data_IF_841569700003
#
_entry.id   IF_841569700003
#
_cell.length_a   1.000
_cell.length_b   1.000
_cell.length_c   1.000
_cell.angle_alpha   90.00
_cell.angle_beta   90.00
_cell.angle_gamma   90.00
#
_symmetry.space_group_name_H-M   'P 1'
#
loop_
_entity.id
_entity.type
_entity.pdbx_description
1 polymer ?
#
# COMPACT_ATOMS: atom_id res chain seq x y z
N UNK A 1 17.20 17.57 -6.79
CA UNK A 1 17.13 17.94 -5.13
C UNK A 1 17.18 16.00 -4.46
N UNK A 2 17.95 16.03 -3.76
CA UNK A 2 18.19 14.62 -2.83
C UNK A 2 16.82 14.85 -1.57
N UNK A 3 16.28 13.72 -1.74
CA UNK A 3 15.38 12.89 -0.50
C UNK A 3 16.21 13.08 0.61
N UNK A 4 16.81 13.58 0.95
CA UNK A 4 17.28 13.30 2.21
C UNK A 4 17.20 15.00 2.91
N UNK A 5 17.18 16.03 1.83
CA UNK A 5 16.77 16.98 2.26
C UNK A 5 15.60 17.70 2.40
N UNK A 6 15.00 17.09 0.90
CA UNK A 6 13.73 17.42 0.64
C UNK A 6 13.01 16.37 0.80
N UNK A 7 12.33 15.30 1.36
CA UNK A 7 11.43 14.09 1.29
C UNK A 7 10.86 14.48 0.34
N UNK A 8 9.94 13.30 -0.53
CA UNK A 8 8.38 13.27 -0.96
C UNK A 8 7.42 13.05 0.27
N UNK A 9 6.48 13.89 0.46
CA UNK A 9 5.08 14.08 0.77
C UNK A 9 4.54 13.40 -0.08
N UNK A 10 3.72 12.08 0.79
CA UNK A 10 3.07 11.29 0.51
C UNK A 10 1.73 11.55 1.03
N UNK A 11 0.35 11.12 0.14
CA UNK A 11 -0.86 11.48 0.53
C UNK A 11 -1.47 9.94 0.32
N UNK A 12 -2.76 9.77 0.38
CA UNK A 12 -3.44 8.71 0.22
C UNK A 12 -4.11 8.40 -1.52
N UNK A 13 -3.90 9.62 -1.86
CA UNK A 13 -4.15 9.85 -3.41
C UNK A 13 -3.12 9.63 -4.31
N UNK A 14 -2.45 9.53 -3.69
CA UNK A 14 -1.28 9.12 -4.49
C UNK A 14 -0.47 7.47 -4.87
N UNK A 15 -1.55 6.98 -3.77
CA UNK A 15 -1.07 5.20 -3.43
C UNK A 15 -1.74 4.65 -4.24
N UNK A 16 -1.94 3.89 -5.27
CA UNK A 16 -2.51 2.97 -5.91
C UNK A 16 -1.93 1.68 -5.75
N UNK A 17 -2.24 0.58 -5.80
CA UNK A 17 -1.68 -1.50 -5.36
C UNK A 17 -0.60 -1.10 -6.42
N UNK A 18 0.38 -1.36 -5.47
CA UNK A 18 1.98 -1.33 -5.89
C UNK A 18 2.38 0.02 -6.89
N UNK A 19 1.76 0.98 -6.60
CA UNK A 19 1.81 2.10 -7.50
C UNK A 19 2.54 3.09 -6.87
N UNK A 20 3.13 3.96 -6.70
CA UNK A 20 3.73 5.23 -6.14
C UNK A 20 2.97 6.22 -7.05
N UNK A 21 2.43 7.03 -6.83
CA UNK A 21 1.92 8.50 -8.36
C UNK A 21 2.30 9.81 -7.85
N UNK A 22 3.65 9.25 -6.94
CA UNK A 22 4.36 11.22 -6.46
C UNK A 22 4.74 11.89 -7.61
N UNK A 23 4.81 12.81 -7.60
CA UNK A 23 5.36 13.48 -9.14
C UNK A 23 4.28 13.12 -10.63
N UNK A 24 3.39 12.25 -10.60
CA UNK A 24 3.00 11.40 -11.87
C UNK A 24 1.59 12.40 -11.37
N UNK A 25 0.82 12.00 -10.39
CA UNK A 25 -0.53 13.06 -10.70
C UNK A 25 -0.33 13.79 -9.53
N UNK A 26 -1.15 15.33 -9.89
CA UNK A 26 -1.13 16.57 -8.91
C UNK A 26 -2.01 16.37 -7.77
N UNK A 27 -1.73 16.55 -6.25
CA UNK A 27 -1.97 16.23 -5.26
C UNK A 27 -2.67 17.42 -4.20
N UNK A 28 -3.86 17.39 -3.64
CA UNK A 28 -4.39 18.47 -2.66
C UNK A 28 -4.18 18.21 -1.60
N UNK A 29 -3.00 19.17 -1.13
CA UNK A 29 -2.51 19.45 0.21
C UNK A 29 -2.71 20.85 0.91
N UNK A 30 -3.14 20.76 2.30
CA UNK A 30 -3.56 21.82 2.98
C UNK A 30 -4.29 23.32 1.69
N UNK A 31 -4.81 22.88 0.91
CA UNK A 31 -6.22 22.99 0.27
C UNK A 31 -5.37 23.97 -1.14
N UNK A 32 -4.10 23.28 -0.98
CA UNK A 32 -3.21 23.79 -2.27
C UNK A 32 -3.37 22.97 -3.17
N UNK A 33 -2.62 22.86 -4.60
CA UNK A 33 -2.55 21.73 -5.58
C UNK A 33 -0.75 21.75 -5.55
N UNK A 34 -0.33 20.25 -5.53
CA UNK A 34 0.94 20.15 -5.79
C UNK A 34 1.08 19.19 -7.13
N UNK A 35 2.15 19.16 -7.99
CA UNK A 35 2.90 18.48 -8.16
C UNK A 35 3.26 17.11 -7.96
N UNK A 36 4.45 17.39 -7.08
CA UNK A 36 5.62 16.81 -6.60
C UNK A 36 5.83 17.30 -4.94
N UNK A 37 4.86 16.92 -4.31
CA UNK A 37 4.97 17.78 -2.95
C UNK A 37 6.01 17.50 -2.28
N UNK A 38 7.22 18.23 -1.65
CA UNK A 38 7.94 17.75 -0.70
C UNK A 38 8.01 18.73 0.36
N UNK A 39 8.86 17.87 1.71
CA UNK A 39 9.20 19.16 2.64
C UNK A 39 10.86 19.41 3.21
N UNK A 40 10.65 20.62 2.81
CA UNK A 40 11.93 20.94 3.24
C UNK A 40 12.74 20.92 4.61
N UNK A 41 13.50 19.99 5.26
CA UNK A 41 13.86 19.49 6.11
C UNK A 41 14.61 20.56 6.61
N UNK A 42 15.69 21.56 6.16
CA UNK A 42 16.55 22.57 6.87
C UNK A 42 15.59 23.43 7.34
N UNK A 43 14.48 24.09 6.74
CA UNK A 43 13.24 24.98 6.89
C UNK A 43 12.67 24.67 8.35
N UNK A 44 11.97 23.40 8.64
CA UNK A 44 11.62 22.54 9.26
C UNK A 44 12.74 22.43 11.05
N UNK A 45 13.59 22.29 10.57
CA UNK A 45 14.55 22.22 12.05
C UNK A 45 15.07 23.57 12.14
N UNK A 46 15.11 25.05 11.32
CA UNK A 46 15.47 25.75 11.50
C UNK A 46 13.90 26.60 12.61
N UNK A 47 12.97 25.90 12.23
CA UNK A 47 11.49 26.65 12.58
C UNK A 47 10.96 25.51 14.21
N UNK A 48 11.66 24.44 14.55
CA UNK A 48 10.77 23.53 15.64
C UNK A 48 11.44 22.35 15.53
N UNK A 49 10.97 21.36 16.31
CA UNK A 49 10.69 20.26 16.75
C UNK A 49 10.63 18.94 15.84
N UNK A 50 10.30 19.10 14.62
CA UNK A 50 9.68 18.15 13.69
C UNK A 50 10.85 17.16 12.88
N UNK A 51 12.56 17.74 13.42
CA UNK A 51 13.18 16.61 12.71
C UNK A 51 13.39 15.30 13.40
N UNK A 52 12.85 15.12 14.76
CA UNK A 52 13.02 14.20 15.07
C UNK A 52 11.58 13.42 14.79
N UNK A 53 10.74 13.93 14.44
CA UNK A 53 9.51 13.50 13.81
C UNK A 53 9.32 12.67 12.53
N UNK A 54 10.38 13.69 11.49
CA UNK A 54 10.92 13.56 9.96
C UNK A 54 12.15 12.04 10.36
N UNK A 55 12.97 12.38 10.85
CA UNK A 55 13.99 11.02 11.20
C UNK A 55 13.28 9.56 11.87
N UNK A 56 12.00 9.72 12.27
CA UNK A 56 11.23 8.56 13.19
C UNK A 56 10.70 8.09 11.99
N UNK A 57 10.23 8.87 10.66
CA UNK A 57 9.34 8.22 9.86
C UNK A 57 10.16 8.05 8.12
N UNK A 58 11.45 8.62 8.17
CA UNK A 58 12.58 8.22 7.01
C UNK A 58 13.02 7.12 7.49
N UNK A 59 12.33 6.19 7.42
CA UNK A 59 13.19 4.41 7.93
C UNK A 59 12.06 3.74 6.81
N UNK A 60 12.65 2.26 6.62
CA UNK A 60 12.25 1.34 5.94
C UNK A 60 10.63 1.09 5.99
N UNK A 61 9.66 1.02 5.38
CA UNK A 61 8.03 1.21 5.91
C UNK A 61 7.35 0.77 4.47
N UNK A 62 6.03 0.13 4.90
CA UNK A 62 4.95 0.21 3.89
C UNK A 62 3.74 1.37 3.96
N UNK A 63 3.58 2.09 3.09
CA UNK A 63 2.78 3.36 2.97
C UNK A 63 1.50 2.63 2.59
N UNK A 64 0.37 2.57 3.43
CA UNK A 64 -0.96 2.43 2.63
C UNK A 64 -2.40 3.34 2.87
N UNK A 65 -3.25 3.56 1.76
CA UNK A 65 -4.35 4.31 1.56
C UNK A 65 -5.21 3.94 2.32
N UNK A 66 -5.47 4.70 3.44
CA UNK A 66 -6.98 4.61 4.25
C UNK A 66 -7.99 4.13 3.81
N UNK A 67 -8.60 4.19 2.30
CA UNK A 67 -9.94 4.30 1.66
C UNK A 67 -9.93 3.73 0.32
N UNK A 68 -10.26 2.75 -0.01
CA UNK A 68 -10.04 2.34 -1.31
C UNK A 68 -10.65 0.91 -1.52
N UNK A 69 -10.79 0.66 -2.88
CA UNK A 69 -12.23 -0.51 -3.32
C UNK A 69 -11.09 -1.82 -2.73
N UNK A 70 -9.95 -2.09 -3.20
CA UNK A 70 -8.55 -2.71 -2.73
C UNK A 70 -7.96 -2.48 -1.47
N UNK A 71 -6.85 -2.90 -0.37
CA UNK A 71 -6.29 -2.33 -0.27
C UNK A 71 -5.24 -2.07 -1.17
N UNK A 72 -4.80 -0.40 -1.08
CA UNK A 72 -3.80 0.10 -2.06
C UNK A 72 -2.99 0.43 -1.26
N UNK A 73 -1.27 -0.23 -1.26
CA UNK A 73 0.05 0.35 -0.85
C UNK A 73 0.78 0.07 -1.49
N UNK A 74 1.99 1.08 -1.32
CA UNK A 74 3.80 1.24 -1.48
C UNK A 74 4.09 0.57 -0.56
N UNK A 75 5.93 0.07 -1.08
CA UNK A 75 6.52 -0.31 -0.03
C UNK A 75 7.54 0.80 -0.52
N UNK A 76 8.60 1.35 0.68
CA UNK A 76 9.39 2.39 1.03
C UNK A 76 10.45 1.69 1.39
N UNK A 77 11.38 0.89 0.15
CA UNK A 77 12.73 0.27 0.74
C UNK A 77 13.56 1.28 1.49
N UNK A 78 14.02 2.59 0.60
CA UNK A 78 15.35 3.06 1.20
C UNK A 78 15.00 3.67 2.35
N UNK A 79 13.17 4.19 2.93
CA UNK A 79 12.34 5.11 4.11
C UNK A 79 12.99 6.28 3.76
N UNK A 80 12.83 6.66 2.26
CA UNK A 80 12.84 8.34 2.20
C UNK A 80 10.99 8.95 2.26
N UNK A 81 10.42 8.35 1.95
CA UNK A 81 8.93 9.11 1.86
C UNK A 81 8.17 9.48 3.36
N UNK A 82 7.56 10.76 3.62
CA UNK A 82 7.08 10.92 4.65
C UNK A 82 5.73 10.44 4.42
N UNK A 83 4.83 10.29 5.25
CA UNK A 83 3.32 9.73 5.29
C UNK A 83 2.55 11.36 5.73
N UNK A 84 2.08 12.08 4.68
CA UNK A 84 0.49 13.04 5.12
C UNK A 84 -0.53 12.47 5.70
N UNK A 85 -1.50 12.70 6.43
CA UNK A 85 -2.41 11.68 6.83
C UNK A 85 -3.58 12.33 5.95
N UNK A 86 -4.61 10.78 5.76
CA UNK A 86 -4.61 10.35 6.54
C UNK A 86 -3.66 8.52 6.35
N UNK A 87 -2.31 8.35 5.76
CA UNK A 87 -1.93 7.41 5.50
C UNK A 87 -1.20 6.83 5.86
N UNK A 88 -1.93 5.37 6.24
CA UNK A 88 -1.17 4.71 7.65
C UNK A 88 0.49 3.64 7.11
N UNK A 89 1.08 3.88 8.05
CA UNK A 89 2.43 2.94 7.84
C UNK A 89 2.44 1.82 8.99
N UNK A 90 3.21 0.97 8.09
CA UNK A 90 3.72 -0.18 8.63
C UNK A 90 4.82 -0.37 8.99
N UNK A 91 5.73 -0.23 10.01
CA UNK A 91 7.12 -0.39 10.36
C UNK A 91 7.35 -2.65 10.25
N UNK A 92 7.60 -2.77 9.58
CA UNK A 92 8.18 -4.20 10.22
C UNK A 92 9.02 -4.20 10.87
N UNK A 93 9.51 -5.37 11.70
CA UNK A 93 10.40 -5.57 12.47
C UNK A 93 11.92 -6.45 11.58
N UNK A 94 11.48 -7.02 10.64
CA UNK A 94 12.45 -7.75 9.57
C UNK A 94 12.24 -6.92 8.03
N UNK A 95 12.97 -6.26 7.97
CA UNK A 95 12.66 -5.36 6.59
C UNK A 95 12.91 -6.03 5.16
N UNK A 96 13.93 -7.12 5.98
CA UNK A 96 13.46 -8.45 4.40
C UNK A 96 12.34 -9.18 4.22
N UNK A 97 11.31 -8.64 5.44
CA UNK A 97 9.72 -8.99 4.86
C UNK A 97 8.58 -8.18 4.14
N UNK A 98 9.32 -7.20 4.31
CA UNK A 98 8.74 -6.12 3.29
C UNK A 98 7.86 -6.40 2.41
N UNK A 99 8.30 -7.08 1.62
CA UNK A 99 7.59 -7.84 0.35
C UNK A 99 6.82 -8.76 0.73
N UNK A 100 6.61 -9.67 1.32
CA UNK A 100 5.99 -10.67 2.48
C UNK A 100 4.80 -9.85 2.59
N UNK A 101 4.99 -9.05 3.68
CA UNK A 101 3.66 -8.38 3.97
C UNK A 101 3.23 -7.45 3.03
N UNK A 102 3.30 -6.76 2.04
CA UNK A 102 2.74 -6.30 1.03
C UNK A 102 1.91 -6.95 0.02
N UNK A 103 2.80 -8.27 -0.17
CA UNK A 103 2.20 -9.19 -0.99
C UNK A 103 0.53 -9.64 -0.19
N UNK A 104 0.75 -9.98 1.35
CA UNK A 104 -0.74 -10.11 1.81
C UNK A 104 -1.43 -9.19 1.77
N UNK A 105 -1.03 -7.87 2.44
CA UNK A 105 -2.36 -6.91 2.42
C UNK A 105 -3.02 -6.40 1.47
N UNK A 106 -1.87 -6.83 0.29
CA UNK A 106 -2.39 -6.36 -0.96
C UNK A 106 -3.08 -7.78 -1.39
N UNK A 107 -3.59 -8.28 -1.10
CA UNK A 107 -4.27 -9.89 -1.41
C UNK A 107 -5.66 -9.68 -1.25
N UNK A 108 -6.36 -10.68 -2.20
CA UNK A 108 -7.81 -10.43 -1.93
C UNK A 108 -8.22 -11.13 -0.78
N UNK A 109 -7.53 -12.09 -0.10
CA UNK A 109 -7.95 -12.89 1.70
C UNK A 109 -7.64 -11.22 2.27
N UNK A 110 -6.91 -10.73 2.22
CA UNK A 110 -6.57 -9.77 3.36
C UNK A 110 -8.06 -8.53 3.13
N UNK A 111 -8.60 -8.11 1.65
CA UNK A 111 -9.39 -7.46 1.40
C UNK A 111 -11.03 -7.70 1.98
N UNK A 112 -11.28 -8.86 1.56
CA UNK A 112 -12.42 -9.89 1.82
C UNK A 112 -12.16 -9.86 3.61
N UNK A 113 -11.39 -10.19 3.87
CA UNK A 113 -11.22 -10.20 5.72
C UNK A 113 -11.52 -8.66 6.27
N UNK A 114 -11.02 -7.61 5.36
CA UNK A 114 -11.05 -6.35 5.95
C UNK A 114 -12.29 -6.07 5.68
N UNK A 115 -13.28 -6.41 4.52
CA UNK A 115 -14.69 -5.98 4.12
C UNK A 115 -15.90 -6.73 5.23
N UNK A 116 -15.39 -8.26 5.39
CA UNK A 116 -16.43 -8.64 5.98
C UNK A 116 -16.40 -8.25 7.67
N UNK A 117 -15.81 -8.03 7.88
CA UNK A 117 -15.35 -7.56 9.61
C UNK A 117 -15.47 -5.70 9.80
N UNK A 118 -15.34 -5.01 8.41
CA UNK A 118 -15.09 -3.59 9.15
C UNK A 118 -16.21 -2.56 8.01
N UNK A 119 -17.15 -3.24 7.13
CA UNK A 119 -17.79 -2.49 5.83
C UNK A 119 -18.95 -1.83 6.76
N UNK A 120 -19.56 -0.43 5.88
CA UNK A 120 -20.36 0.35 6.44
C UNK A 120 -19.94 1.62 7.31
N UNK A 121 -18.66 1.74 7.52
CA UNK A 121 -18.10 2.77 8.16
C UNK A 121 -17.22 3.51 6.99
N UNK A 122 -17.15 3.52 5.75
CA UNK A 122 -16.55 4.34 4.42
C UNK A 122 -17.67 5.09 3.86
N UNK A 123 -17.03 5.86 3.09
CA UNK A 123 -17.91 7.09 2.42
C UNK A 123 -18.64 6.57 1.35
N UNK A 124 -18.40 5.01 0.54
CA UNK A 124 -18.94 4.71 -0.13
C UNK A 124 -19.11 3.42 0.45
N UNK A 125 -20.62 2.34 -0.30
CA UNK A 125 -20.85 1.35 -0.23
C UNK A 125 -19.62 -0.01 -0.24
N UNK A 126 -18.27 0.03 -1.48
CA UNK A 126 -17.26 -0.30 -1.91
C UNK A 126 -16.37 -0.37 -1.69
N UNK A 127 -15.92 0.85 -0.48
CA UNK A 127 -14.79 1.57 -0.14
C UNK A 127 -14.44 0.54 1.54
N UNK A 128 -13.40 0.09 1.28
CA UNK A 128 -12.39 -0.58 2.31
C UNK A 128 -12.13 0.68 3.18
N UNK A 129 -12.64 0.96 4.47
CA UNK A 129 -12.11 1.89 5.40
C UNK A 129 -11.28 1.35 6.07
N UNK A 130 -9.60 1.41 6.41
CA UNK A 130 -8.69 0.93 7.58
C UNK A 130 -7.98 1.69 8.28
N UNK A 131 -8.18 1.05 9.51
CA UNK A 131 -7.48 1.52 10.91
C UNK A 131 -6.50 1.06 10.92
N UNK A 132 -5.66 2.03 11.57
CA UNK A 132 -3.76 1.24 11.99
C UNK A 132 -3.93 -0.44 12.98
N UNK A 133 -5.23 -0.04 13.47
CA UNK A 133 -5.47 -1.08 14.54
C UNK A 133 -6.43 -2.19 14.07
N UNK A 134 -6.61 -2.21 12.88
CA UNK A 134 -7.35 -2.98 12.26
C UNK A 134 -6.43 -3.90 11.15
N UNK A 135 -5.76 -3.21 10.65
CA UNK A 135 -4.62 -3.97 9.91
C UNK A 135 -3.97 -4.91 10.35
N UNK A 136 -3.44 -4.50 12.07
CA UNK A 136 -2.80 -5.59 12.68
C UNK A 136 -3.40 -7.04 13.26
N UNK A 137 -4.54 -7.16 12.63
CA UNK A 137 -5.72 -8.33 12.90
C UNK A 137 -6.29 -8.98 11.74
N UNK A 138 -5.16 -8.42 10.32
CA UNK A 138 -5.41 -9.55 9.03
C UNK A 138 -4.65 -10.40 9.73
N UNK A 139 -5.06 -11.49 8.87
CA UNK A 139 -4.30 -12.67 8.92
C UNK A 139 -2.93 -12.58 7.80
N UNK A 140 -2.05 -13.57 8.18
CA UNK A 140 -0.62 -13.98 7.62
C UNK A 140 -0.88 -15.14 7.35
N UNK A 141 -0.38 -15.85 6.19
CA UNK A 141 -0.35 -17.30 5.76
C UNK A 141 0.94 -18.27 6.79
N UNK A 142 0.86 -19.33 6.51
CA UNK A 142 1.94 -19.77 6.67
C UNK A 142 3.36 -20.13 6.11
N UNK A 143 4.83 -19.69 6.98
CA UNK A 143 6.17 -19.18 5.53
C UNK A 143 5.69 -20.83 4.54
N UNK A 144 5.74 -20.34 3.10
CA UNK A 144 5.61 -21.20 1.82
C UNK A 144 6.20 -21.04 1.22
N UNK A 145 6.59 -21.29 0.16
CA UNK A 145 7.10 -20.98 -1.47
C UNK A 145 6.09 -20.62 -1.72
N UNK A 146 4.89 -20.30 -1.54
CA UNK A 146 4.00 -19.48 -2.30
C UNK A 146 4.25 -18.32 -1.96
N UNK A 147 4.11 -18.08 -0.40
CA UNK A 147 4.57 -16.96 -0.14
C UNK A 147 5.45 -16.31 -0.57
N UNK A 148 6.44 -16.63 -0.88
CA UNK A 148 7.86 -16.21 -1.38
C UNK A 148 7.49 -15.76 -3.20
N UNK A 149 7.16 -16.33 -3.20
CA UNK A 149 6.65 -16.24 -4.89
C UNK A 149 5.64 -15.01 -5.06
N UNK A 150 4.81 -15.08 -3.76
CA UNK A 150 3.81 -13.75 -3.68
C UNK A 150 4.38 -12.45 -3.69
N UNK A 151 5.51 -12.35 -3.36
CA UNK A 151 6.45 -11.34 -2.60
C UNK A 151 6.64 -11.32 -3.50
N UNK A 152 7.60 -11.68 -4.37
CA UNK A 152 8.41 -11.45 -5.74
C UNK A 152 7.79 -10.99 -6.82
N UNK A 153 6.48 -11.40 -6.84
CA UNK A 153 5.50 -11.05 -7.94
C UNK A 153 5.28 -9.66 -7.62
N UNK A 154 4.79 -9.50 -6.30
CA UNK A 154 4.09 -8.13 -5.77
C UNK A 154 5.45 -7.23 -6.32
N UNK A 155 7.10 -6.90 -6.13
CA UNK A 155 8.08 -6.50 -6.05
C UNK A 155 8.06 -5.98 -7.56
N UNK A 156 7.73 -7.15 -8.82
CA UNK A 156 7.72 -7.03 -9.58
C UNK A 156 6.67 -5.97 -10.26
N UNK A 157 5.53 -6.06 -9.74
CA UNK A 157 4.33 -5.66 -9.85
C UNK A 157 4.55 -3.79 -9.68
N UNK A 158 5.37 -3.62 -8.41
CA UNK A 158 5.67 -2.16 -7.95
C UNK A 158 6.41 -1.45 -9.20
N UNK A 159 7.58 -2.20 -9.63
CA UNK A 159 8.72 -1.66 -10.76
C UNK A 159 7.91 -1.82 -12.29
N UNK A 160 7.00 -2.27 -12.16
CA UNK A 160 6.23 -2.37 -13.32
C UNK A 160 6.05 -1.02 -14.64
N UNK A 161 6.31 -1.36 -15.81
CA UNK A 161 6.12 0.19 -16.88
C UNK A 161 4.75 0.21 -17.35
N UNK A 162 3.58 -0.25 -16.80
CA UNK A 162 2.18 0.21 -17.34
C UNK A 162 1.27 -0.71 -16.10
N UNK A 163 0.13 -0.47 -16.30
CA UNK A 163 -0.85 -0.45 -15.40
C UNK A 163 -1.18 -2.07 -16.11
N UNK A 164 -1.36 -2.28 -16.92
CA UNK A 164 -1.70 -4.13 -17.93
C UNK A 164 -0.93 -4.65 -16.88
N UNK A 165 0.61 -4.50 -17.14
CA UNK A 165 1.82 -5.65 -16.59
C UNK A 165 1.42 -5.77 -15.30
N UNK A 166 1.25 -4.63 -14.51
CA UNK A 166 0.76 -4.49 -12.94
C UNK A 166 0.04 -5.20 -12.14
N UNK A 167 -1.32 -4.77 -13.51
CA UNK A 167 -2.63 -5.98 -12.97
C UNK A 167 -2.39 -7.06 -12.98
N UNK A 168 -1.44 -7.90 -14.09
CA UNK A 168 -1.11 -8.89 -14.19
C UNK A 168 -0.38 -9.80 -13.31
N UNK A 169 0.66 -8.67 -13.02
CA UNK A 169 1.60 -9.41 -11.79
C UNK A 169 0.92 -9.49 -10.00
N UNK A 170 -0.02 -8.34 -10.11
CA UNK A 170 -0.55 -8.26 -8.79
C UNK A 170 -1.80 -9.42 -9.02
N UNK A 171 -2.73 -9.88 -9.96
CA UNK A 171 -3.26 -11.12 -10.08
C UNK A 171 -2.60 -12.41 -9.85
N UNK A 172 -1.72 -12.30 -10.29
CA UNK A 172 -0.14 -13.79 -10.18
C UNK A 172 -0.18 -13.72 -8.70
N UNK A 173 0.56 -12.76 -8.25
CA UNK A 173 0.78 -12.76 -7.11
C UNK A 173 -0.67 -12.86 -5.84
N UNK A 174 -1.70 -12.35 -6.49
CA UNK A 174 -3.01 -12.97 -5.36
C UNK A 174 -3.01 -14.37 -5.33
N UNK A 175 -2.69 -15.56 -6.66
CA UNK A 175 -2.80 -16.38 -6.46
C UNK A 175 -2.09 -17.35 -5.77
N UNK A 176 -1.01 -16.89 -5.84
CA UNK A 176 -0.26 -16.92 -5.08
C UNK A 176 -0.43 -16.86 -3.49
N UNK A 177 -1.10 -16.22 -3.17
CA UNK A 177 -1.21 -15.56 -1.61
C UNK A 177 -2.60 -16.81 -1.59
N UNK A 178 -3.68 -16.85 -2.04
CA UNK A 178 -4.59 -17.91 -2.27
C UNK A 178 -4.14 -19.13 -1.91
N UNK A 179 -2.62 -19.60 -2.64
CA UNK A 179 -2.37 -21.13 -2.31
C UNK A 179 -1.79 -21.01 -1.20
N UNK A 180 -0.68 -20.15 -0.81
CA UNK A 180 -0.33 -19.61 0.80
C UNK A 180 -1.23 -19.73 1.95
N UNK A 181 -2.31 -19.45 1.91
CA UNK A 181 -3.80 -19.68 2.12
C UNK A 181 -4.32 -20.79 2.56
N UNK A 182 -3.96 -21.86 1.66
CA UNK A 182 -4.69 -23.07 1.57
C UNK A 182 -5.80 -23.72 1.52
N UNK A 183 -6.50 -21.78 0.82
CA UNK A 183 -7.87 -22.15 0.28
C UNK A 183 -8.16 -22.94 -0.82
N UNK A 184 -9.52 -23.71 -1.03
CA UNK A 184 -9.78 -24.49 -1.39
C UNK A 184 -10.16 -24.09 -3.01
N UNK A 185 -10.11 -24.64 -4.24
CA UNK A 185 -10.46 -24.41 -5.13
C UNK A 185 -11.36 -23.73 -5.89
N UNK A 186 -12.68 -24.07 -5.03
CA UNK A 186 -13.96 -23.31 -5.60
C UNK A 186 -14.01 -21.77 -4.38
N UNK A 187 -13.46 -21.63 -2.93
CA UNK A 187 -13.28 -20.11 -2.52
C UNK A 187 -12.06 -19.30 -3.33
N UNK A 188 -10.91 -19.79 -3.85
CA UNK A 188 -10.31 -19.20 -4.71
C UNK A 188 -10.98 -18.57 -6.13
N UNK A 189 -11.57 -19.31 -6.51
CA UNK A 189 -12.21 -18.73 -7.46
C UNK A 189 -13.28 -17.49 -7.22
N UNK A 190 -14.22 -17.94 -6.25
CA UNK A 190 -15.15 -16.82 -6.10
C UNK A 190 -14.20 -15.51 -5.64
N UNK A 191 -13.39 -15.61 -4.73
CA UNK A 191 -12.31 -14.66 -4.08
C UNK A 191 -11.78 -14.04 -5.37
N UNK A 192 -11.31 -14.65 -6.33
CA UNK A 192 -10.82 -13.51 -7.15
C UNK A 192 -11.44 -13.15 -8.05
N UNK A 193 -12.88 -13.76 -8.69
CA UNK A 193 -13.57 -13.74 -9.24
C UNK A 193 -14.41 -12.10 -8.62
N UNK A 194 -14.23 -12.22 -7.22
CA UNK A 194 -14.60 -10.82 -6.62
C UNK A 194 -13.55 -9.79 -6.16
N UNK A 195 -12.34 -9.94 -6.70
CA UNK A 195 -11.51 -9.43 -6.01
C UNK A 195 -10.61 -8.29 -7.43
N UNK A 196 -10.69 -9.17 -8.33
CA UNK A 196 -9.73 -9.00 -9.81
C UNK A 196 -11.06 -7.58 -10.52
N UNK A 197 -12.19 -7.66 -11.05
CA UNK A 197 -12.67 -6.45 -11.38
C UNK A 197 -12.53 -5.33 -10.39
N UNK A 198 -12.55 -5.40 -8.86
CA UNK A 198 -12.29 -4.21 -7.72
C UNK A 198 -10.82 -3.53 -8.38
N UNK A 199 -9.94 -4.62 -8.22
CA UNK A 199 -8.36 -4.34 -8.49
C UNK A 199 -8.45 -3.25 -9.80
N UNK A 200 -8.89 -3.94 -11.04
CA UNK A 200 -8.91 -3.36 -11.86
C UNK A 200 -9.25 -1.77 -12.34
N UNK A 201 -10.48 -1.58 -11.56
CA UNK A 201 -11.16 0.06 -11.68
C UNK A 201 -10.23 0.58 -10.66
N UNK A 202 -10.04 0.36 -9.99
CA UNK A 202 -8.89 1.55 -9.34
C UNK A 202 -7.82 2.23 -9.99
N UNK A 203 -7.29 1.32 -11.05
CA UNK A 203 -6.17 2.34 -11.98
C UNK A 203 -6.78 2.99 -13.31
N UNK A 204 -8.06 3.05 -13.12
CA UNK A 204 -8.97 3.85 -13.85
C UNK A 204 -9.39 4.82 -13.70
N UNK A 205 -9.10 5.66 -12.44
CA UNK A 205 -8.79 6.64 -11.85
C UNK A 205 -8.21 7.79 -12.19
#
# INVERSE_FOLDING_TARGET
MSDKHYPPLITTGMIDPALNRWGVRPSRILKSTWQAPRINRQAMDETGTLSEWIDKRCTPKLLIATQSRVIELIVDEPGTMLPCMPVLTVTPKDTAKMWHIASVLGSPVACATAMSRYSGTALTTDAIKLAAKQLLKLPIPIQSNAWDHAADLYRDASIAGSNTARIELLINSAEQMNTAFDLSDTDRQRLMAWWTPRLQRTFER
#
